data_IF_795587704960
#
_entry.id   IF_795587704960
#
_cell.length_a   1.000
_cell.length_b   1.000
_cell.length_c   1.000
_cell.angle_alpha   90.00
_cell.angle_beta   90.00
_cell.angle_gamma   90.00
#
_symmetry.space_group_name_H-M   'P 1'
#
loop_
_entity.id
_entity.type
_entity.pdbx_description
1 polymer ?
#
# COMPACT_ATOMS: atom_id res chain seq x y z
N UNK A 1 -44.45 23.41 -2.43
CA UNK A 1 -43.08 23.06 -1.60
C UNK A 1 -42.42 24.26 -1.00
N UNK A 2 -41.45 24.05 -0.09
CA UNK A 2 -40.69 25.05 0.16
C UNK A 2 -38.99 25.25 -0.31
N UNK A 3 -38.55 26.52 -0.33
CA UNK A 3 -37.02 26.30 -1.22
C UNK A 3 -36.75 27.72 0.17
N UNK A 4 -35.38 26.88 0.70
CA UNK A 4 -34.61 27.78 1.74
C UNK A 4 -33.12 28.23 0.90
N UNK A 5 -33.13 29.14 0.70
CA UNK A 5 -31.72 29.96 0.61
C UNK A 5 -30.97 30.23 1.74
N UNK A 6 -29.79 29.52 2.57
CA UNK A 6 -29.53 29.98 3.36
C UNK A 6 -28.20 30.72 2.95
N UNK A 7 -27.76 31.55 3.73
CA UNK A 7 -26.42 32.30 3.19
C UNK A 7 -25.67 33.27 4.02
N UNK A 8 -24.27 34.27 4.67
CA UNK A 8 -24.40 34.76 5.55
C UNK A 8 -24.39 36.55 5.56
N UNK A 9 -23.90 37.31 6.02
CA UNK A 9 -24.07 38.71 5.25
C UNK A 9 -22.68 39.28 4.41
N UNK A 10 -23.22 39.66 2.92
CA UNK A 10 -21.70 39.65 2.63
C UNK A 10 -21.28 38.83 1.82
N UNK A 11 -21.90 38.13 1.08
CA UNK A 11 -21.90 36.46 0.36
C UNK A 11 -22.22 37.04 -0.99
N UNK A 12 -21.06 37.35 -2.28
CA UNK A 12 -21.57 37.35 -3.56
C UNK A 12 -22.18 37.24 -4.23
N UNK A 13 -22.53 35.31 -4.14
CA UNK A 13 -23.35 34.49 -4.70
C UNK A 13 -24.91 34.46 -4.20
N UNK A 14 -24.87 35.14 -2.91
CA UNK A 14 -26.80 34.72 -2.39
C UNK A 14 -27.66 35.46 -3.39
N UNK A 15 -27.58 36.82 -3.73
CA UNK A 15 -28.85 37.42 -4.99
C UNK A 15 -28.50 36.26 -6.12
N UNK A 16 -27.66 36.20 -6.80
CA UNK A 16 -27.42 35.21 -8.03
C UNK A 16 -28.19 33.81 -7.68
N UNK A 17 -28.01 33.08 -6.33
CA UNK A 17 -28.53 32.11 -6.06
C UNK A 17 -30.05 31.94 -5.81
N UNK A 18 -30.70 32.93 -5.36
CA UNK A 18 -32.13 33.59 -5.48
C UNK A 18 -32.88 33.61 -6.78
N UNK A 19 -31.93 34.18 -7.96
CA UNK A 19 -32.43 34.56 -8.91
C UNK A 19 -32.22 32.82 -10.14
N UNK A 20 -31.64 32.53 -9.80
CA UNK A 20 -31.59 30.94 -10.47
C UNK A 20 -32.81 30.01 -10.01
N UNK A 21 -32.72 30.39 -8.79
CA UNK A 21 -33.84 29.17 -8.26
C UNK A 21 -35.28 29.81 -8.79
N UNK A 22 -35.21 31.44 -8.41
CA UNK A 22 -36.83 31.70 -9.04
C UNK A 22 -37.14 31.77 -10.86
N UNK A 23 -35.79 31.51 -11.26
CA UNK A 23 -35.62 31.45 -13.04
C UNK A 23 -35.79 29.34 -13.05
N UNK A 24 -35.17 28.92 -12.69
CA UNK A 24 -35.48 26.93 -12.63
C UNK A 24 -37.17 26.85 -12.05
N UNK A 25 -37.40 27.36 -10.85
CA UNK A 25 -38.89 27.85 -10.49
C UNK A 25 -40.26 27.80 -11.63
N UNK A 26 -39.54 29.28 -12.41
CA UNK A 26 -40.30 29.83 -13.68
C UNK A 26 -39.72 28.83 -15.05
N UNK A 27 -39.07 27.83 -15.12
CA UNK A 27 -38.70 27.41 -16.16
C UNK A 27 -39.14 26.17 -16.33
N UNK A 28 -39.49 25.40 -14.67
CA UNK A 28 -40.32 23.89 -14.63
C UNK A 28 -41.87 24.29 -14.44
N UNK A 29 -42.04 25.78 -14.36
CA UNK A 29 -44.08 26.16 -13.96
C UNK A 29 -44.09 25.47 -12.38
N UNK A 30 -43.40 25.63 -11.85
CA UNK A 30 -43.78 25.03 -10.29
C UNK A 30 -43.79 26.05 -8.76
N UNK A 31 -44.72 25.89 -8.25
CA UNK A 31 -45.07 26.90 -7.06
C UNK A 31 -44.49 26.72 -5.82
N UNK A 32 -43.15 27.30 -5.50
CA UNK A 32 -42.72 27.33 -4.58
C UNK A 32 -42.23 28.15 -3.63
N UNK A 33 -42.56 28.37 -2.51
CA UNK A 33 -42.36 29.53 -1.31
C UNK A 33 -40.68 29.44 -1.21
N UNK A 34 -40.11 31.37 -1.55
CA UNK A 34 -38.34 30.91 -1.61
C UNK A 34 -38.56 31.94 -0.20
N UNK A 35 -37.71 31.04 0.95
CA UNK A 35 -37.41 31.47 2.28
C UNK A 35 -35.65 31.98 1.84
N UNK A 36 -35.62 33.13 2.04
CA UNK A 36 -34.43 33.73 2.51
C UNK A 36 -34.03 33.73 3.83
N UNK A 37 -32.76 33.12 3.80
CA UNK A 37 -32.79 32.52 5.85
C UNK A 37 -31.02 32.98 6.08
N UNK A 38 -30.95 33.99 6.60
CA UNK A 38 -29.28 35.06 7.03
C UNK A 38 -29.00 33.94 8.13
N UNK A 39 -28.06 33.41 8.03
CA UNK A 39 -26.85 32.66 8.86
C UNK A 39 -25.94 33.53 9.51
N UNK A 40 -26.22 33.85 10.71
CA UNK A 40 -25.15 35.17 11.05
C UNK A 40 -24.03 34.89 11.80
N UNK A 41 -24.02 33.68 12.40
CA UNK A 41 -22.81 33.20 13.36
C UNK A 41 -22.61 31.38 13.38
N UNK A 42 -21.27 30.86 13.11
CA UNK A 42 -21.01 29.69 13.14
C UNK A 42 -22.02 28.70 14.80
N UNK A 43 -22.83 29.01 15.47
CA UNK A 43 -23.50 28.27 16.01
C UNK A 43 -24.73 28.31 15.24
N UNK A 44 -25.66 29.57 14.70
CA UNK A 44 -26.83 29.23 14.01
C UNK A 44 -26.12 28.42 12.63
N UNK A 45 -24.90 28.78 12.13
CA UNK A 45 -24.71 27.18 10.68
C UNK A 45 -24.59 25.88 11.32
N UNK A 46 -23.72 25.49 12.46
CA UNK A 46 -24.14 24.40 13.00
C UNK A 46 -25.66 23.98 13.31
N UNK A 47 -26.65 24.85 13.90
CA UNK A 47 -27.51 23.96 14.16
C UNK A 47 -28.69 23.99 13.00
N UNK A 48 -28.60 24.62 12.07
CA UNK A 48 -28.86 24.28 11.01
C UNK A 48 -28.74 23.66 9.72
N UNK A 49 -27.29 23.26 10.32
CA UNK A 49 -26.37 22.24 9.09
C UNK A 49 -25.99 22.89 8.39
N UNK A 50 -25.65 24.06 8.25
CA UNK A 50 -25.01 25.04 6.97
C UNK A 50 -23.56 24.91 6.39
N UNK A 51 -22.95 24.02 5.57
CA UNK A 51 -22.10 23.69 4.86
C UNK A 51 -20.86 24.95 4.07
N UNK A 52 -21.93 26.33 3.91
CA UNK A 52 -21.60 27.44 3.57
C UNK A 52 -22.38 27.95 2.85
N UNK A 53 -22.08 29.27 2.57
CA UNK A 53 -22.78 30.30 1.48
C UNK A 53 -22.51 30.26 -0.14
N UNK A 54 -23.72 29.99 -0.93
CA UNK A 54 -25.03 30.14 -0.76
C UNK A 54 -25.53 28.06 -0.61
N UNK A 55 -26.32 28.34 0.22
CA UNK A 55 -27.01 26.41 0.08
C UNK A 55 -28.51 26.78 -0.04
N UNK A 56 -28.52 26.11 -0.76
CA UNK A 56 -30.00 25.47 -1.55
C UNK A 56 -30.69 24.31 -0.81
N UNK A 57 -31.92 24.54 0.00
CA UNK A 57 -32.43 23.51 0.15
C UNK A 57 -33.91 23.28 -0.54
N UNK A 58 -34.40 22.15 -0.52
CA UNK A 58 -35.90 21.85 -1.37
C UNK A 58 -36.27 21.02 0.31
N UNK A 59 -37.36 21.51 0.67
CA UNK A 59 -38.06 20.80 1.69
C UNK A 59 -37.18 20.29 2.95
N UNK A 60 -35.77 21.18 3.06
CA UNK A 60 -35.15 20.93 3.83
C UNK A 60 -33.96 20.02 3.51
N UNK A 61 -33.55 19.46 2.55
CA UNK A 61 -33.26 18.59 1.88
C UNK A 61 -31.91 19.63 1.32
N UNK A 62 -30.97 19.68 0.86
CA UNK A 62 -29.91 20.41 -0.19
C UNK A 62 -29.68 19.79 -1.51
N UNK A 63 -29.92 20.48 -1.93
CA UNK A 63 -29.80 20.51 -3.45
C UNK A 63 -28.68 19.54 -4.33
N UNK A 64 -27.61 19.62 -3.60
CA UNK A 64 -26.13 18.91 -3.43
C UNK A 64 -26.12 17.50 -2.86
N UNK A 65 -26.60 16.39 -3.86
CA UNK A 65 -26.86 14.93 -2.71
C UNK A 65 -25.72 14.64 -2.17
N UNK A 66 -24.52 15.00 -1.99
CA UNK A 66 -23.10 14.91 -1.26
C UNK A 66 -23.81 15.64 0.29
N UNK A 67 -23.86 16.75 -0.35
CA UNK A 67 -24.19 17.55 1.03
C UNK A 67 -25.24 17.37 2.13
N UNK A 68 -26.59 16.35 1.66
CA UNK A 68 -26.63 16.21 2.40
C UNK A 68 -26.85 15.10 3.59
N UNK A 69 -25.25 14.31 3.94
CA UNK A 69 -25.13 13.79 4.41
C UNK A 69 -23.35 14.67 5.30
N UNK A 70 -23.16 15.74 4.81
CA UNK A 70 -22.10 16.70 5.25
C UNK A 70 -22.32 17.02 7.27
N UNK A 71 -20.83 17.02 7.69
CA UNK A 71 -21.03 17.28 8.79
C UNK A 71 -19.98 18.46 9.15
N UNK A 72 -19.34 18.86 8.01
CA UNK A 72 -18.52 20.24 8.23
C UNK A 72 -19.43 21.32 7.50
N UNK A 73 -19.69 22.30 8.77
CA UNK A 73 -20.68 23.24 8.85
C UNK A 73 -19.31 24.71 9.05
N UNK A 74 -20.06 25.70 9.29
CA UNK A 74 -19.03 26.98 9.26
C UNK A 74 -19.13 27.95 8.25
N UNK A 75 -19.02 29.46 9.02
CA UNK A 75 -19.02 30.43 7.95
C UNK A 75 -18.26 30.72 6.96
N UNK A 76 -18.31 29.63 5.89
CA UNK A 76 -17.39 29.94 4.34
C UNK A 76 -17.87 29.78 3.10
N UNK A 77 -17.06 30.30 2.18
CA UNK A 77 -18.03 30.23 1.15
C UNK A 77 -18.04 28.74 0.66
N UNK A 78 -19.46 28.29 -0.05
CA UNK A 78 -19.58 26.98 -0.48
C UNK A 78 -18.69 27.31 -2.14
N UNK A 79 -18.61 26.17 -2.53
CA UNK A 79 -18.13 26.10 -4.09
C UNK A 79 -18.81 24.70 -4.74
N UNK A 80 -19.59 24.46 -5.68
CA UNK A 80 -19.99 23.73 -6.33
C UNK A 80 -18.92 23.09 -7.90
N UNK A 81 -19.04 21.88 -8.00
CA UNK A 81 -18.82 21.89 -9.70
C UNK A 81 -19.79 21.77 -10.63
N UNK A 82 -19.27 22.11 -11.79
CA UNK A 82 -19.72 21.89 -13.14
C UNK A 82 -18.51 21.40 -13.95
N UNK A 83 -19.10 20.24 -14.53
CA UNK A 83 -17.81 19.41 -14.97
C UNK A 83 -16.54 19.84 -14.64
N UNK A 84 -15.42 19.91 -14.98
CA UNK A 84 -14.08 20.45 -14.56
C UNK A 84 -13.90 21.73 -13.81
N UNK A 85 -15.33 22.71 -13.94
CA UNK A 85 -15.12 23.70 -12.87
C UNK A 85 -15.50 23.83 -11.37
N UNK A 86 -14.85 24.82 -10.77
CA UNK A 86 -15.36 25.18 -9.45
C UNK A 86 -15.98 26.25 -9.95
N UNK A 87 -17.29 26.50 -9.49
CA UNK A 87 -18.02 27.97 -9.07
C UNK A 87 -18.99 27.93 -8.04
N UNK A 88 -19.19 29.08 -7.55
CA UNK A 88 -19.99 29.64 -6.74
C UNK A 88 -21.08 29.54 -6.42
N UNK A 89 -21.67 28.93 -7.53
CA UNK A 89 -23.43 28.82 -7.30
C UNK A 89 -23.75 27.18 -8.10
N UNK A 90 -24.51 26.83 -7.60
CA UNK A 90 -24.95 25.49 -7.95
C UNK A 90 -25.53 25.38 -9.17
N UNK A 91 -25.63 24.42 -10.11
CA UNK A 91 -25.71 24.31 -11.37
C UNK A 91 -27.14 24.19 -11.90
N UNK A 92 -27.69 24.85 -12.95
CA UNK A 92 -29.10 24.87 -13.14
C UNK A 92 -29.95 23.27 -12.79
N UNK A 93 -29.38 22.16 -13.44
CA UNK A 93 -29.44 20.89 -13.77
C UNK A 93 -29.71 20.34 -12.02
N UNK A 94 -29.14 20.74 -11.20
CA UNK A 94 -28.78 20.14 -10.05
C UNK A 94 -29.72 20.91 -9.31
N UNK A 95 -30.24 22.05 -9.20
CA UNK A 95 -31.35 22.78 -8.71
C UNK A 95 -32.81 22.27 -9.31
N UNK A 96 -33.23 22.06 -10.58
CA UNK A 96 -33.74 21.33 -11.75
C UNK A 96 -34.13 19.95 -10.98
N UNK A 97 -33.52 19.21 -10.97
CA UNK A 97 -33.55 17.44 -10.56
C UNK A 97 -33.90 17.76 -8.74
N UNK A 98 -33.83 18.78 -7.97
CA UNK A 98 -33.87 18.58 -6.44
C UNK A 98 -35.42 18.90 -6.71
N UNK A 99 -35.80 20.06 -7.51
CA UNK A 99 -37.37 20.29 -7.57
C UNK A 99 -37.89 19.75 -8.27
N UNK A 100 -37.90 18.60 -9.01
CA UNK A 100 -38.46 17.78 -9.72
C UNK A 100 -38.54 16.41 -8.63
N UNK A 101 -37.63 16.60 -8.06
CA UNK A 101 -37.57 15.54 -6.78
C UNK A 101 -38.59 15.41 -5.79
N UNK A 102 -38.94 16.83 -5.24
CA UNK A 102 -39.31 17.52 -4.56
C UNK A 102 -40.83 17.90 -5.03
N UNK A 103 -41.42 17.66 -6.49
CA UNK A 103 -42.42 18.11 -6.85
C UNK A 103 -43.43 16.59 -7.28
N UNK A 104 -42.53 14.92 -6.98
CA UNK A 104 -43.43 14.01 -6.95
C UNK A 104 -44.16 14.08 -8.67
N UNK A 105 -43.97 12.45 -8.79
CA UNK A 105 -43.84 12.70 -10.60
C UNK A 105 -45.54 12.51 -11.32
N UNK A 106 -45.61 13.00 -12.40
CA UNK A 106 -46.87 12.45 -13.02
C UNK A 106 -46.42 11.31 -14.11
N UNK A 107 -47.36 10.70 -14.00
CA UNK A 107 -46.93 9.09 -14.39
C UNK A 107 -46.90 8.90 -16.12
N UNK A 108 -45.63 8.33 -16.41
CA UNK A 108 -46.04 7.54 -17.49
C UNK A 108 -44.24 6.86 -17.92
N UNK A 109 -44.96 5.75 -17.66
CA UNK A 109 -43.67 4.72 -18.12
C UNK A 109 -42.99 4.67 -17.92
N UNK A 110 -41.57 4.21 -17.59
CA UNK A 110 -40.58 3.17 -17.53
C UNK A 110 -39.61 3.11 -16.37
N UNK A 111 -40.37 1.57 -16.38
CA UNK A 111 -39.11 0.20 -15.68
C UNK A 111 -38.87 0.91 -13.86
N UNK A 112 -39.37 0.35 -13.21
CA UNK A 112 -39.00 -0.13 -11.64
C UNK A 112 -38.57 1.01 -10.30
N UNK A 113 -39.67 1.23 -9.51
CA UNK A 113 -39.64 1.41 -8.54
C UNK A 113 -38.94 3.00 -7.60
N UNK A 114 -40.04 3.64 -7.33
CA UNK A 114 -39.50 4.18 -5.74
C UNK A 114 -41.33 4.37 -5.65
N UNK A 115 -41.11 3.81 -4.14
CA UNK A 115 -42.49 3.78 -2.96
C UNK A 115 -41.82 3.75 -1.85
N UNK A 116 -42.20 4.89 -0.53
CA UNK A 116 -41.22 5.59 0.54
C UNK A 116 -40.47 4.77 1.50
N UNK A 117 -39.94 4.99 1.73
CA UNK A 117 -39.11 4.16 2.76
C UNK A 117 -39.66 4.96 4.34
N UNK A 118 -39.46 4.35 5.15
CA UNK A 118 -40.02 4.19 6.18
C UNK A 118 -39.10 4.68 7.39
N UNK A 119 -39.07 5.97 7.91
CA UNK A 119 -37.23 5.93 8.64
C UNK A 119 -36.90 4.66 9.62
N UNK A 120 -35.80 4.37 9.52
CA UNK A 120 -34.95 3.40 10.36
C UNK A 120 -34.55 3.88 11.14
N UNK A 121 -34.50 2.67 12.46
CA UNK A 121 -34.00 3.22 13.68
C UNK A 121 -32.71 3.07 14.22
N UNK A 122 -32.26 4.30 15.03
CA UNK A 122 -30.94 4.45 15.24
C UNK A 122 -30.16 3.26 16.20
N UNK A 123 -29.45 3.17 14.62
CA UNK A 123 -28.34 2.16 15.23
C UNK A 123 -27.36 2.58 16.32
N UNK A 124 -27.36 2.63 17.37
CA UNK A 124 -26.06 2.43 18.25
C UNK A 124 -24.33 2.00 17.87
N UNK A 125 -23.67 2.08 18.04
CA UNK A 125 -22.34 2.82 17.92
C UNK A 125 -21.69 1.35 18.82
N UNK A 126 -21.28 0.46 18.38
CA UNK A 126 -20.80 -0.76 19.59
C UNK A 126 -19.18 0.19 19.98
N UNK A 127 -19.55 0.15 21.54
CA UNK A 127 -18.48 0.31 22.44
C UNK A 127 -17.24 0.94 22.09
N UNK A 128 -16.87 1.87 22.39
CA UNK A 128 -15.98 2.96 22.55
C UNK A 128 -14.51 2.13 22.93
N UNK A 129 -14.15 1.13 22.93
CA UNK A 129 -12.99 0.09 23.38
C UNK A 129 -12.62 -0.08 22.47
N UNK A 130 -12.96 -0.28 20.90
CA UNK A 130 -12.04 -1.11 20.27
C UNK A 130 -11.63 -0.15 19.07
N UNK A 131 -11.65 1.04 18.95
CA UNK A 131 -11.53 1.88 18.18
C UNK A 131 -9.73 2.24 18.58
N UNK A 132 -9.76 2.16 19.95
CA UNK A 132 -8.04 2.47 20.49
C UNK A 132 -7.71 1.37 19.84
N UNK A 133 -8.06 0.03 19.99
CA UNK A 133 -6.99 -1.51 19.60
C UNK A 133 -6.76 -1.42 18.17
N UNK A 134 -7.83 -0.79 17.39
CA UNK A 134 -7.42 -0.41 15.74
C UNK A 134 -6.70 0.62 15.33
N UNK A 135 -6.86 1.39 16.35
CA UNK A 135 -5.83 2.93 15.97
C UNK A 135 -4.63 2.51 16.75
N UNK A 136 -4.45 1.82 17.31
CA UNK A 136 -2.78 1.47 17.73
C UNK A 136 -1.89 0.65 17.25
N UNK A 137 -3.29 -0.58 16.31
CA UNK A 137 -2.91 -1.25 15.03
C UNK A 137 -2.10 -1.18 13.89
N UNK A 138 -2.68 -0.04 13.06
CA UNK A 138 -1.85 0.59 12.26
C UNK A 138 -1.35 1.60 12.64
N UNK A 139 -0.42 2.18 13.36
CA UNK A 139 0.30 3.08 13.80
C UNK A 139 1.72 1.77 14.20
N UNK A 140 1.38 1.06 14.94
CA UNK A 140 2.60 0.17 15.01
C UNK A 140 3.24 -0.37 13.66
N UNK A 141 1.72 -0.99 12.62
CA UNK A 141 2.40 -1.68 11.70
C UNK A 141 2.96 -0.70 10.84
N UNK A 142 2.85 0.71 10.90
CA UNK A 142 3.45 1.95 9.65
C UNK A 142 5.01 1.64 10.33
N UNK A 143 5.01 1.78 11.50
CA UNK A 143 6.25 2.11 12.28
C UNK A 143 7.28 1.01 12.67
N UNK A 144 6.77 -0.24 12.08
CA UNK A 144 7.20 -1.28 12.11
C UNK A 144 7.82 -1.70 9.96
N UNK A 145 7.09 -0.92 9.64
CA UNK A 145 7.30 -1.23 8.24
C UNK A 145 8.19 0.21 7.88
N UNK A 146 8.62 1.29 8.30
CA UNK A 146 9.08 1.42 8.22
C UNK A 146 10.76 1.98 8.81
N UNK A 147 10.68 1.14 10.01
CA UNK A 147 11.99 0.25 10.78
C UNK A 147 12.82 -0.73 10.17
N UNK A 148 11.63 -1.71 9.00
CA UNK A 148 12.02 -2.70 8.21
C UNK A 148 12.98 -1.81 6.66
N UNK A 149 13.13 -0.48 6.61
CA UNK A 149 13.65 0.10 5.51
C UNK A 149 15.24 0.79 6.18
N UNK A 150 14.68 0.99 8.06
CA UNK A 150 15.58 1.75 8.19
C UNK A 150 17.33 1.53 8.81
N UNK A 151 16.50 0.22 9.90
CA UNK A 151 17.66 -0.71 10.33
C UNK A 151 18.69 -1.29 9.49
N UNK A 152 18.52 -1.92 7.93
CA UNK A 152 19.34 -2.48 7.18
C UNK A 152 20.52 -1.22 6.57
N UNK A 153 20.21 -0.11 6.32
CA UNK A 153 20.62 1.21 5.99
C UNK A 153 21.65 1.93 7.40
N UNK A 154 21.01 1.84 8.05
CA UNK A 154 21.89 2.42 9.50
C UNK A 154 22.65 1.07 10.09
N UNK A 155 22.28 0.16 9.81
CA UNK A 155 23.43 -1.25 10.35
C UNK A 155 24.70 -1.36 9.11
N UNK A 156 24.33 -1.27 7.62
CA UNK A 156 25.25 -0.81 7.18
C UNK A 156 25.71 0.09 7.26
N UNK A 157 25.61 1.19 7.78
CA UNK A 157 26.55 2.50 8.10
C UNK A 157 27.17 2.25 9.10
N UNK A 158 26.51 1.83 10.19
CA UNK A 158 27.32 1.68 11.54
C UNK A 158 28.75 0.69 11.77
N UNK A 159 28.81 -0.54 10.83
CA UNK A 159 29.67 -1.45 10.61
C UNK A 159 29.32 -2.45 11.43
N UNK A 160 27.91 -2.50 12.52
CA UNK A 160 27.44 -3.56 13.44
C UNK A 160 26.78 -4.85 12.14
N UNK A 161 27.89 -5.88 11.59
CA UNK A 161 27.46 -6.66 11.36
C UNK A 161 26.06 -7.31 10.98
N UNK A 162 25.74 -6.94 9.97
CA UNK A 162 23.92 -6.96 9.67
C UNK A 162 23.71 -8.97 9.84
N UNK A 163 24.53 -9.71 9.52
CA UNK A 163 24.34 -11.08 9.12
C UNK A 163 24.41 -11.64 10.86
N UNK A 164 24.65 -11.79 11.61
CA UNK A 164 24.19 -11.92 13.32
C UNK A 164 22.82 -11.93 13.73
N UNK A 165 22.28 -10.85 12.90
CA UNK A 165 20.25 -10.88 13.19
C UNK A 165 20.00 -11.96 12.50
N UNK A 166 20.50 -11.40 11.28
CA UNK A 166 20.19 -12.37 9.85
C UNK A 166 19.70 -13.93 9.61
N UNK A 167 20.38 -14.35 10.41
CA UNK A 167 20.57 -16.25 11.04
C UNK A 167 19.25 -16.46 11.54
N UNK A 168 19.64 -15.89 12.69
CA UNK A 168 18.34 -16.07 13.92
C UNK A 168 16.79 -16.10 13.28
N UNK A 169 16.76 -14.50 12.31
CA UNK A 169 15.54 -14.21 11.95
C UNK A 169 15.24 -15.30 10.64
N UNK A 170 16.28 -15.63 9.86
CA UNK A 170 15.88 -16.68 8.64
C UNK A 170 15.19 -18.02 9.22
N UNK A 171 15.79 -18.37 10.48
CA UNK A 171 15.37 -19.47 11.28
C UNK A 171 13.82 -19.00 11.44
N UNK A 172 13.76 -17.94 12.00
CA UNK A 172 12.15 -17.83 12.67
C UNK A 172 11.09 -17.25 11.38
N UNK A 173 11.56 -16.73 9.93
CA UNK A 173 10.97 -15.94 8.74
C UNK A 173 9.71 -17.04 8.35
N UNK A 174 10.11 -18.14 8.57
CA UNK A 174 8.88 -18.96 7.81
C UNK A 174 7.50 -18.92 9.01
N UNK A 175 7.64 -19.44 10.38
CA UNK A 175 6.99 -18.49 11.19
C UNK A 175 6.30 -17.60 11.38
N UNK A 176 7.41 -16.73 11.25
CA UNK A 176 6.57 -14.94 10.95
C UNK A 176 5.73 -15.01 9.16
N UNK A 177 6.39 -15.49 8.44
CA UNK A 177 5.51 -15.61 7.28
C UNK A 177 3.85 -16.06 7.49
N UNK A 178 4.16 -17.20 8.10
CA UNK A 178 3.16 -17.94 8.58
C UNK A 178 1.67 -17.19 9.46
N UNK A 179 2.09 -16.74 10.32
CA UNK A 179 1.78 -15.97 11.59
C UNK A 179 1.00 -14.93 10.76
N UNK A 180 1.60 -13.96 10.01
CA UNK A 180 1.27 -13.32 8.89
C UNK A 180 0.10 -13.45 8.10
N UNK A 181 0.22 -14.77 7.21
CA UNK A 181 -0.63 -15.43 6.45
C UNK A 181 -1.86 -15.59 7.09
N UNK A 182 -1.92 -16.03 8.19
CA UNK A 182 -3.08 -16.25 9.85
C UNK A 182 -3.81 -14.93 9.81
N UNK A 183 -3.09 -13.99 10.51
CA UNK A 183 -3.32 -12.73 10.25
C UNK A 183 -4.49 -12.33 9.50
N UNK A 184 -3.82 -11.50 8.51
CA UNK A 184 -4.15 -11.53 7.44
C UNK A 184 -5.47 -12.08 6.66
N UNK A 185 -5.50 -13.62 6.74
CA UNK A 185 -6.85 -14.23 6.58
C UNK A 185 -7.66 -14.14 7.58
N UNK A 186 -7.38 -14.00 8.61
CA UNK A 186 -8.62 -14.26 9.71
C UNK A 186 -9.18 -12.80 9.83
N UNK A 187 -8.31 -11.41 9.27
CA UNK A 187 -9.33 -10.10 8.80
C UNK A 187 -9.82 -9.90 7.90
N UNK A 188 -9.27 -10.90 6.07
CA UNK A 188 -10.21 -11.04 5.20
C UNK A 188 -11.36 -11.79 5.73
N UNK A 189 -11.35 -12.60 6.40
CA UNK A 189 -12.44 -13.40 6.90
C UNK A 189 -13.51 -12.63 7.65
N UNK A 190 -13.05 -11.92 8.15
CA UNK A 190 -13.69 -11.55 9.18
C UNK A 190 -14.66 -9.90 8.66
N UNK A 191 -13.70 -9.19 8.19
CA UNK A 191 -14.16 -8.31 6.99
C UNK A 191 -15.26 -9.07 5.55
N UNK A 192 -15.01 -10.03 5.50
CA UNK A 192 -15.74 -10.33 4.24
C UNK A 192 -17.24 -10.70 4.90
N UNK A 193 -16.96 -11.35 6.50
CA UNK A 193 -17.91 -11.97 6.91
C UNK A 193 -19.09 -10.82 7.58
N UNK A 194 -18.54 -9.51 7.80
CA UNK A 194 -19.18 -8.60 7.90
C UNK A 194 -20.07 -8.22 6.64
N UNK A 195 -19.53 -7.90 5.90
CA UNK A 195 -20.31 -7.72 4.57
C UNK A 195 -21.12 -8.35 3.80
N UNK A 196 -21.20 -9.67 4.27
CA UNK A 196 -21.94 -11.15 3.79
C UNK A 196 -22.90 -10.90 5.02
N UNK A 197 -22.80 -10.11 6.04
CA UNK A 197 -24.12 -10.36 7.54
C UNK A 197 -24.99 -8.95 7.18
N UNK A 198 -24.17 -7.68 6.50
CA UNK A 198 -24.92 -6.64 5.59
C UNK A 198 -26.12 -6.88 4.22
N UNK A 199 -25.50 -8.14 4.19
CA UNK A 199 -26.57 -8.39 2.90
C UNK A 199 -27.68 -9.59 3.78
N UNK A 200 -28.06 -9.38 4.67
CA UNK A 200 -29.39 -9.78 4.82
C UNK A 200 -30.30 -9.67 4.03
N UNK A 201 -31.62 -10.21 3.38
CA UNK A 201 -32.46 -10.17 2.61
C UNK A 201 -33.58 -9.02 3.25
N UNK A 202 -33.21 -7.86 2.60
CA UNK A 202 -34.48 -6.58 2.76
C UNK A 202 -33.52 -5.42 2.82
N UNK A 203 -32.02 -5.27 2.95
CA UNK A 203 -30.96 -3.96 3.20
C UNK A 203 -30.92 -3.71 1.84
N UNK A 204 -30.98 -2.52 1.57
CA UNK A 204 -30.78 -1.46 0.40
C UNK A 204 -28.95 -1.40 0.22
N UNK A 205 -28.35 -2.27 0.61
CA UNK A 205 -26.64 -2.80 0.07
C UNK A 205 -26.24 -3.60 -0.97
N UNK A 206 -27.23 -3.67 -1.88
CA UNK A 206 -26.99 -4.04 -3.01
C UNK A 206 -25.69 -3.31 -3.92
N UNK A 207 -24.64 -2.53 -3.42
CA UNK A 207 -23.37 -2.21 -4.55
C UNK A 207 -23.12 -3.32 -5.07
N UNK A 208 -22.89 -2.77 -6.62
CA UNK A 208 -22.40 -3.51 -7.65
C UNK A 208 -21.41 -4.71 -7.03
N UNK A 209 -22.47 -6.11 -7.46
CA UNK A 209 -21.13 -7.37 -6.99
C UNK A 209 -19.76 -6.55 -7.40
N UNK A 210 -18.53 -6.36 -6.62
CA UNK A 210 -17.62 -6.84 -7.44
C UNK A 210 -16.78 -7.65 -8.61
N UNK A 211 -17.08 -6.86 -9.93
CA UNK A 211 -16.45 -8.01 -11.03
C UNK A 211 -15.49 -8.47 -10.52
N UNK A 212 -16.08 -10.25 -11.02
CA UNK A 212 -14.88 -11.36 -11.23
C UNK A 212 -13.72 -10.45 -11.27
N UNK A 213 -13.71 -10.04 -12.78
CA UNK A 213 -12.20 -9.29 -13.04
C UNK A 213 -11.81 -8.22 -12.01
N UNK A 214 -12.20 -7.91 -10.84
CA UNK A 214 -11.79 -7.22 -9.91
C UNK A 214 -11.19 -8.04 -8.41
N UNK A 215 -11.86 -9.00 -8.25
CA UNK A 215 -11.53 -10.52 -7.58
C UNK A 215 -10.17 -11.04 -8.59
N UNK A 216 -9.97 -11.03 -9.71
CA UNK A 216 -9.22 -12.10 -10.30
C UNK A 216 -7.74 -11.13 -10.25
N UNK A 217 -7.97 -9.99 -10.19
CA UNK A 217 -6.72 -8.66 -10.49
C UNK A 217 -5.87 -8.63 -8.69
N UNK A 218 -6.77 -8.93 -7.72
CA UNK A 218 -6.62 -8.87 -6.57
C UNK A 218 -6.06 -10.59 -6.19
N UNK A 219 -6.32 -11.39 -7.18
CA UNK A 219 -5.75 -12.64 -6.40
C UNK A 219 -4.36 -12.58 -6.68
N UNK A 220 -5.05 -11.80 -8.13
CA UNK A 220 -2.98 -12.14 -9.54
C UNK A 220 -2.08 -11.35 -8.40
N UNK A 221 -2.50 -10.24 -8.16
CA UNK A 221 -1.68 -9.31 -7.35
C UNK A 221 -0.63 -9.83 -6.35
N UNK A 222 -2.15 -10.71 -5.25
CA UNK A 222 -1.58 -10.93 -4.00
C UNK A 222 -0.75 -12.47 -4.23
N UNK A 223 -1.07 -13.44 -5.56
CA UNK A 223 0.35 -14.07 -6.00
C UNK A 223 1.29 -14.11 -6.35
N UNK A 224 1.27 -12.82 -6.98
CA UNK A 224 2.29 -12.31 -7.95
C UNK A 224 3.17 -11.39 -6.31
N UNK A 225 2.84 -10.69 -5.11
CA UNK A 225 3.81 -10.61 -4.04
C UNK A 225 3.87 -12.15 -3.68
N UNK A 226 3.16 -13.11 -3.53
CA UNK A 226 3.39 -14.10 -2.34
C UNK A 226 4.80 -14.81 -3.25
N UNK A 227 4.86 -14.55 -4.51
CA UNK A 227 6.01 -15.51 -5.72
C UNK A 227 7.41 -14.46 -5.32
N UNK A 228 7.62 -13.09 -5.30
CA UNK A 228 8.52 -12.36 -5.11
C UNK A 228 8.79 -12.31 -3.59
N UNK A 229 8.07 -12.67 -2.58
CA UNK A 229 8.09 -12.59 -1.62
C UNK A 229 9.20 -14.11 -0.74
N UNK A 230 8.30 -15.12 -1.91
CA UNK A 230 9.24 -16.30 -2.25
C UNK A 230 10.53 -16.47 -2.57
N UNK A 231 11.03 -15.73 -3.35
CA UNK A 231 12.34 -15.27 -4.14
C UNK A 231 13.18 -15.46 -3.47
N UNK A 232 13.70 -15.74 -2.53
CA UNK A 232 15.30 -16.10 -1.29
C UNK A 232 14.83 -17.78 -1.62
N UNK A 233 13.90 -18.35 -1.97
CA UNK A 233 13.77 -19.88 -1.44
C UNK A 233 14.31 -20.45 -2.69
N UNK A 234 13.51 -19.98 -4.37
CA UNK A 234 14.08 -20.12 -5.81
C UNK A 234 15.16 -19.08 -6.07
N UNK A 235 15.51 -18.30 -5.37
CA UNK A 235 16.99 -17.54 -6.32
C UNK A 235 17.98 -18.35 -6.12
N UNK A 236 18.48 -19.28 -5.74
CA UNK A 236 19.58 -20.57 -5.57
C UNK A 236 19.10 -21.37 -7.29
N UNK A 237 17.97 -22.00 -7.09
CA UNK A 237 17.89 -22.44 -8.62
C UNK A 237 18.21 -21.44 -9.43
N UNK A 238 17.16 -20.46 -9.82
CA UNK A 238 16.80 -19.41 -10.54
C UNK A 238 18.33 -18.69 -11.19
N UNK A 239 18.85 -18.39 -9.74
CA UNK A 239 20.10 -18.18 -10.42
C UNK A 239 21.58 -19.08 -10.77
N UNK A 240 21.23 -20.26 -10.73
CA UNK A 240 22.13 -21.65 -11.55
C UNK A 240 21.62 -21.48 -12.91
N UNK A 241 20.01 -21.09 -13.51
CA UNK A 241 19.41 -21.34 -14.40
C UNK A 241 20.39 -20.27 -15.50
N UNK A 242 20.05 -18.82 -14.58
CA UNK A 242 20.76 -17.28 -15.86
C UNK A 242 21.40 -17.31 -15.22
N UNK A 243 22.49 -17.59 -14.73
CA UNK A 243 23.96 -17.33 -14.66
C UNK A 243 24.92 -18.64 -15.51
N UNK A 244 24.15 -19.64 -16.00
CA UNK A 244 24.25 -20.55 -16.82
C UNK A 244 24.16 -19.95 -18.37
N UNK A 245 23.52 -18.77 -18.63
CA UNK A 245 23.06 -18.60 -19.79
C UNK A 245 23.76 -16.91 -20.05
N UNK A 246 24.26 -16.41 -18.69
CA UNK A 246 24.93 -14.84 -18.80
C UNK A 246 26.35 -14.79 -18.32
N UNK A 247 26.82 -16.20 -18.08
CA UNK A 247 28.28 -16.55 -18.26
C UNK A 247 28.90 -16.29 -19.10
N UNK A 248 29.56 -15.12 -19.80
CA UNK A 248 30.82 -15.18 -21.04
C UNK A 248 31.75 -16.43 -20.76
N UNK A 249 31.32 -17.51 -21.13
CA UNK A 249 32.31 -18.35 -21.80
C UNK A 249 33.71 -17.60 -22.34
N UNK A 250 34.52 -17.44 -21.34
CA UNK A 250 36.39 -17.73 -21.27
C UNK A 250 36.59 -18.77 -21.80
N UNK A 251 36.94 -19.23 -23.01
CA UNK A 251 37.11 -20.53 -23.55
C UNK A 251 38.58 -20.66 -23.31
N UNK A 252 38.44 -21.32 -21.90
CA UNK A 252 39.91 -22.19 -21.77
C UNK A 252 40.29 -23.39 -22.61
N UNK A 253 41.34 -23.05 -23.40
CA UNK A 253 42.53 -23.95 -23.60
C UNK A 253 42.90 -24.77 -22.93
N UNK A 254 42.77 -26.39 -22.89
CA UNK A 254 43.23 -26.81 -22.04
C UNK A 254 44.75 -26.66 -21.23
N UNK A 255 44.75 -25.70 -20.58
CA UNK A 255 45.88 -25.50 -19.44
C UNK A 255 45.18 -26.49 -18.47
N UNK A 256 46.80 -27.45 -18.37
CA UNK A 256 46.61 -28.40 -16.70
C UNK A 256 46.33 -27.37 -15.67
N UNK A 257 45.17 -26.62 -14.76
CA UNK A 257 44.84 -26.26 -13.68
C UNK A 257 45.43 -27.38 -12.70
N UNK A 258 45.99 -26.62 -11.64
CA UNK A 258 46.70 -27.31 -10.72
C UNK A 258 45.37 -27.07 -9.69
N UNK A 259 45.16 -27.68 -8.45
CA UNK A 259 44.35 -27.54 -7.33
C UNK A 259 45.53 -27.88 -5.89
N UNK A 260 45.52 -26.25 -5.38
CA UNK A 260 45.93 -26.28 -3.88
C UNK A 260 44.78 -26.73 -2.87
N UNK A 261 45.04 -27.45 -2.00
CA UNK A 261 44.45 -26.75 -0.74
C UNK A 261 45.62 -26.52 0.40
N UNK A 262 44.73 -25.70 1.26
CA UNK A 262 45.70 -25.08 2.61
C UNK A 262 44.63 -24.89 3.44
N UNK A 263 45.29 -24.68 4.94
CA UNK A 263 44.68 -24.45 6.11
C UNK A 263 44.45 -22.56 6.48
N UNK A 264 43.70 -22.26 7.25
CA UNK A 264 43.51 -21.33 7.38
C UNK A 264 43.16 -21.14 8.78
N UNK A 265 43.60 -21.80 10.04
CA UNK A 265 43.37 -21.45 11.35
C UNK A 265 42.64 -20.57 12.57
N UNK A 266 43.23 -19.51 11.71
CA UNK A 266 42.47 -17.94 12.30
C UNK A 266 41.51 -17.81 12.13
N UNK A 267 40.61 -18.44 10.95
CA UNK A 267 39.55 -17.89 10.37
C UNK A 267 38.10 -17.91 11.26
N UNK A 268 37.90 -17.10 12.17
CA UNK A 268 36.94 -16.44 12.77
C UNK A 268 35.34 -16.53 12.74
N UNK A 269 34.99 -15.73 11.24
CA UNK A 269 33.83 -15.36 10.66
C UNK A 269 33.76 -16.13 9.66
N UNK A 270 32.50 -16.69 9.16
CA UNK A 270 32.04 -16.96 7.94
C UNK A 270 31.90 -15.99 6.89
N UNK A 271 32.28 -14.93 7.25
CA UNK A 271 32.21 -13.77 6.10
C UNK A 271 33.82 -13.45 5.76
N UNK A 272 34.78 -13.91 6.61
CA UNK A 272 36.11 -14.08 6.13
C UNK A 272 36.69 -15.37 4.84
N UNK A 273 35.72 -16.35 5.28
CA UNK A 273 35.55 -17.20 3.85
C UNK A 273 35.02 -16.68 2.49
N UNK A 274 33.98 -15.96 2.71
CA UNK A 274 33.31 -15.11 1.58
C UNK A 274 34.65 -14.64 0.93
N UNK A 275 34.86 -13.57 1.70
CA UNK A 275 36.17 -12.35 1.19
C UNK A 275 37.66 -12.91 0.81
N UNK A 276 37.79 -14.02 1.43
CA UNK A 276 38.99 -14.80 0.88
C UNK A 276 38.77 -15.26 -0.30
N UNK A 277 37.34 -16.19 -0.42
CA UNK A 277 36.89 -16.88 -2.10
C UNK A 277 37.13 -16.08 -2.93
N UNK A 278 36.56 -14.29 -2.53
CA UNK A 278 36.54 -13.36 -3.20
C UNK A 278 37.52 -12.86 -3.57
N UNK A 279 38.45 -12.59 -3.02
CA UNK A 279 39.67 -12.28 -3.01
C UNK A 279 41.11 -12.79 -3.89
N UNK A 280 41.16 -14.37 -4.06
CA UNK A 280 41.49 -15.81 -4.82
C UNK A 280 40.78 -15.47 -5.66
N UNK A 281 39.59 -15.61 -6.09
CA UNK A 281 39.11 -15.28 -7.55
C UNK A 281 39.20 -13.64 -8.41
N UNK A 282 40.03 -12.89 -7.66
CA UNK A 282 40.12 -11.78 -8.38
C UNK A 282 42.03 -11.90 -8.93
N UNK A 283 42.75 -12.54 -8.53
CA UNK A 283 43.90 -13.17 -9.04
C UNK A 283 44.16 -13.67 -10.35
N UNK A 284 44.59 -13.25 -11.17
CA UNK A 284 44.76 -13.68 -12.52
C UNK A 284 45.74 -14.73 -12.52
N UNK A 285 44.70 -15.56 -13.37
CA UNK A 285 44.62 -17.33 -13.38
C UNK A 285 44.03 -18.23 -12.56
N UNK A 286 43.50 -17.75 -11.44
CA UNK A 286 42.48 -18.58 -10.59
C UNK A 286 41.32 -18.80 -11.51
N UNK A 287 41.04 -20.33 -11.81
CA UNK A 287 40.06 -20.91 -12.51
C UNK A 287 38.58 -20.74 -10.98
N UNK A 288 38.87 -21.71 -10.16
CA UNK A 288 37.83 -21.43 -8.71
C UNK A 288 38.99 -21.18 -7.64
N UNK A 289 37.77 -20.84 -6.79
CA UNK A 289 38.20 -20.73 -4.98
C UNK A 289 37.05 -21.03 -4.25
N UNK A 290 37.40 -21.93 -3.40
CA UNK A 290 36.56 -21.80 -2.28
C UNK A 290 37.10 -22.12 -1.31
N UNK A 291 36.39 -21.29 -0.31
CA UNK A 291 37.39 -20.99 1.16
C UNK A 291 35.64 -21.52 2.37
N UNK A 292 35.71 -22.55 3.06
CA UNK A 292 34.82 -23.07 3.87
C UNK A 292 35.22 -23.12 5.12
N UNK A 293 34.35 -22.04 6.31
CA UNK A 293 34.46 -22.02 7.32
C UNK A 293 34.71 -22.96 8.45
N UNK A 294 33.80 -23.77 7.87
CA UNK A 294 33.60 -25.06 9.29
C UNK A 294 34.77 -25.87 8.84
N UNK A 295 35.42 -25.96 8.20
CA UNK A 295 36.49 -27.18 8.03
C UNK A 295 37.93 -26.04 8.34
N UNK A 296 37.80 -24.61 8.08
CA UNK A 296 38.70 -24.06 7.97
C UNK A 296 39.67 -23.90 6.79
N UNK A 297 39.10 -24.82 5.68
CA UNK A 297 40.02 -24.52 4.36
C UNK A 297 40.04 -24.15 3.01
N UNK A 298 40.83 -23.76 3.03
CA UNK A 298 41.16 -23.23 1.32
C UNK A 298 41.41 -24.14 0.17
N UNK A 299 40.42 -23.77 -0.88
CA UNK A 299 40.55 -25.16 -2.42
C UNK A 299 40.53 -23.99 -3.26
N UNK A 300 41.60 -23.95 -4.14
CA UNK A 300 41.79 -22.88 -5.00
C UNK A 300 42.26 -23.39 -6.06
N UNK A 301 41.76 -23.85 -7.49
CA UNK A 301 42.40 -24.21 -8.73
C UNK A 301 42.88 -23.16 -9.67
N UNK A 302 44.05 -23.35 -9.87
CA UNK A 302 45.06 -22.23 -10.36
C UNK A 302 45.49 -22.61 -11.80
N UNK A 303 46.54 -21.91 -12.46
CA UNK A 303 47.36 -22.03 -13.75
C UNK A 303 48.36 -21.81 -12.79
N UNK A 304 49.50 -23.00 -12.70
CA UNK A 304 50.49 -23.11 -12.37
C UNK A 304 51.54 -22.43 -13.29
N UNK A 305 51.26 -21.87 -14.74
CA UNK A 305 52.11 -20.64 -15.02
C UNK A 305 52.09 -19.31 -14.78
N UNK A 306 50.64 -19.05 -14.66
CA UNK A 306 50.01 -17.54 -14.34
C UNK A 306 50.43 -17.54 -12.48
N UNK A 307 50.34 -18.12 -11.21
CA UNK A 307 50.15 -18.35 -10.38
C UNK A 307 50.55 -19.15 -9.59
N UNK A 308 51.35 -18.85 -8.14
CA UNK A 308 52.11 -19.74 -7.40
C UNK A 308 51.21 -19.72 -6.15
N UNK A 309 51.92 -21.10 -5.23
CA UNK A 309 51.04 -21.14 -4.10
C UNK A 309 52.25 -20.00 -2.96
N UNK A 310 53.01 -19.44 -3.17
CA UNK A 310 53.48 -18.07 -2.51
C UNK A 310 52.46 -16.78 -2.53
N UNK A 311 51.80 -16.69 -4.33
CA UNK A 311 50.97 -15.52 -4.24
C UNK A 311 49.63 -15.69 -3.28
N UNK A 312 49.38 -16.85 -3.35
CA UNK A 312 47.63 -17.18 -2.24
C UNK A 312 48.53 -16.95 -0.86
N UNK A 313 49.51 -17.36 -0.50
CA UNK A 313 49.83 -17.45 0.81
C UNK A 313 49.91 -15.91 1.11
N UNK A 314 50.26 -14.71 0.07
CA UNK A 314 50.60 -13.53 0.32
C UNK A 314 49.36 -13.08 0.48
N UNK A 315 48.48 -13.08 -0.51
CA UNK A 315 46.56 -12.82 -0.29
C UNK A 315 46.38 -13.38 1.30
N UNK A 316 46.76 -14.30 2.02
CA UNK A 316 46.30 -14.95 2.91
C UNK A 316 46.92 -14.08 4.45
N UNK A 317 47.92 -13.82 4.24
CA UNK A 317 48.90 -12.90 5.06
C UNK A 317 48.52 -11.54 4.97
N UNK A 318 48.33 -11.05 3.74
CA UNK A 318 47.91 -9.66 3.71
C UNK A 318 46.20 -9.35 4.05
N UNK A 319 45.36 -10.39 4.21
CA UNK A 319 44.04 -10.05 4.87
C UNK A 319 44.41 -10.27 6.56
N UNK A 320 45.32 -10.53 7.08
CA UNK A 320 45.59 -10.66 8.19
C UNK A 320 45.65 -12.56 8.85
N UNK A 321 45.47 -13.06 7.81
CA UNK A 321 45.48 -14.20 8.54
C UNK A 321 46.96 -15.40 8.10
N UNK A 322 46.63 -16.68 8.97
CA UNK A 322 47.86 -17.61 8.98
C UNK A 322 47.41 -18.21 7.93
N UNK A 323 48.37 -18.59 7.47
CA UNK A 323 48.34 -19.85 6.01
C UNK A 323 49.55 -20.81 6.59
N UNK A 324 48.52 -22.08 6.59
CA UNK A 324 49.12 -23.76 6.65
C UNK A 324 49.08 -24.41 5.15
N UNK A 325 50.23 -24.59 4.46
CA UNK A 325 50.05 -25.57 3.25
C UNK A 325 49.75 -26.67 3.66
N UNK A 326 48.62 -27.41 3.30
CA UNK A 326 48.47 -28.87 3.52
C UNK A 326 49.17 -29.73 2.10
N UNK A 327 50.47 -30.64 2.53
CA UNK A 327 51.29 -31.03 1.86
C UNK A 327 50.75 -32.09 0.88
N UNK A 328 49.82 -32.56 1.08
CA UNK A 328 49.01 -33.83 0.83
C UNK A 328 47.39 -33.35 -0.31
N UNK A 329 47.66 -33.35 -0.82
CA UNK A 329 46.11 -33.10 -1.72
C UNK A 329 46.35 -34.20 -2.69
N UNK A 330 46.43 -35.64 -2.40
CA UNK A 330 45.68 -36.68 -4.05
C UNK A 330 44.56 -36.94 -3.53
N UNK A 331 43.51 -36.30 -4.79
CA UNK A 331 42.41 -36.61 -5.06
C UNK A 331 42.17 -38.47 -5.08
#
# INVERSE_FOLDING_TARGET
MKVEILYFEGCPNHVPAVERVREVLREEGLAADVVEVCVRDEAAARALGFPGSPTIRVDGLDVEPAARSAKDFGMMCRVYTEGARRVGLPPHEMIRQALREAAGPAPAAHGCCQAPVPAAPESGHPGTSRKTLLLGGSVVAAIGASLCCILPVVAAVSGAGVLAAGAAFERWRPWLLGVTGVLLAGGFLLAYRDHRKACERGSLCATRSMSRWNILALAAVALLVIGLAAFPYYSGTVAQTVIRHGGQTVTAGPAALVTAAFRIPDMDCPACAVSLSAGFRRLPGVADAKVDYGTRRAVVTYDPAVQSPAALEKVVTEAGFRFESEPDFRE
#
